data_IF_039093206514
#
_entry.id   IF_039093206514
#
_cell.length_a   1.000
_cell.length_b   1.000
_cell.length_c   1.000
_cell.angle_alpha   90.00
_cell.angle_beta   90.00
_cell.angle_gamma   90.00
#
_symmetry.space_group_name_H-M   'P 1'
#
loop_
_entity.id
_entity.type
_entity.pdbx_description
1 polymer ?
#
# COMPACT_ATOMS: atom_id res chain seq x y z
N UNK A 1 17.86 8.67 -7.88
CA UNK A 1 17.58 9.64 -7.84
C UNK A 1 18.71 9.90 -6.35
N UNK A 2 18.67 11.67 -6.03
CA UNK A 2 18.96 11.33 -4.42
C UNK A 2 17.96 11.85 -3.71
N UNK A 3 18.02 11.09 -2.37
CA UNK A 3 16.80 10.75 -1.72
C UNK A 3 16.18 12.15 -1.14
N UNK A 4 15.06 12.13 -0.68
CA UNK A 4 14.74 13.44 0.28
C UNK A 4 15.40 13.29 1.65
N UNK A 5 15.73 14.55 2.26
CA UNK A 5 16.05 14.31 3.73
C UNK A 5 14.93 13.04 4.63
N UNK A 6 13.50 13.12 4.58
CA UNK A 6 12.80 12.60 4.88
C UNK A 6 12.99 10.60 4.08
N UNK A 7 13.39 10.82 3.34
CA UNK A 7 13.81 9.56 3.07
C UNK A 7 15.27 8.72 3.70
N UNK A 8 16.11 9.91 3.58
CA UNK A 8 17.46 9.51 4.31
C UNK A 8 17.01 8.65 5.30
N UNK A 9 16.41 9.90 6.04
CA UNK A 9 16.07 9.45 7.86
C UNK A 9 15.34 7.87 7.95
N UNK A 10 14.70 7.62 6.84
CA UNK A 10 14.22 6.18 7.12
C UNK A 10 15.46 5.28 6.52
N UNK A 11 15.96 5.39 5.54
CA UNK A 11 16.32 4.20 4.61
C UNK A 11 17.89 3.89 5.12
N UNK A 12 18.62 5.27 5.92
CA UNK A 12 19.67 4.94 6.34
C UNK A 12 19.80 3.93 7.75
N UNK A 13 18.88 4.27 8.89
CA UNK A 13 18.88 3.57 9.87
C UNK A 13 18.74 2.78 9.59
N UNK A 14 17.96 2.03 8.20
CA UNK A 14 17.15 0.40 7.86
C UNK A 14 18.41 -0.06 7.38
N UNK A 15 19.07 0.55 6.51
CA UNK A 15 20.52 0.38 6.29
C UNK A 15 21.56 0.05 7.69
N UNK A 16 21.34 0.59 8.35
CA UNK A 16 22.36 0.10 10.07
C UNK A 16 22.27 -0.85 10.77
N UNK A 17 21.21 -1.36 10.48
CA UNK A 17 20.10 -2.41 11.11
C UNK A 17 21.21 -3.68 10.84
N UNK A 18 21.45 -4.51 12.39
CA UNK A 18 22.22 -5.66 11.93
C UNK A 18 21.20 -6.57 11.38
N UNK A 19 22.21 -7.53 10.25
CA UNK A 19 21.11 -8.44 9.63
C UNK A 19 20.88 -9.61 10.28
N UNK A 20 20.66 -9.65 11.80
CA UNK A 20 20.46 -10.73 12.65
C UNK A 20 18.77 -10.56 12.84
N UNK A 21 18.79 -11.91 12.56
CA UNK A 21 17.42 -12.46 12.80
C UNK A 21 16.64 -11.61 14.59
N UNK A 22 15.32 -10.95 13.84
CA UNK A 22 15.04 -10.39 15.51
C UNK A 22 14.97 -9.22 15.92
N UNK A 23 15.36 -8.34 15.11
CA UNK A 23 15.72 -7.28 14.98
C UNK A 23 14.63 -6.42 14.92
N UNK A 24 14.00 -4.96 15.89
CA UNK A 24 13.09 -4.89 15.36
C UNK A 24 13.12 -3.50 14.90
N UNK A 25 11.75 -3.09 14.01
CA UNK A 25 12.06 -1.99 12.81
C UNK A 25 11.00 -0.76 13.31
N UNK A 26 10.68 -1.23 14.90
CA UNK A 26 9.60 -0.06 14.90
C UNK A 26 10.20 1.73 15.63
N UNK A 27 11.44 1.16 16.20
CA UNK A 27 12.51 2.12 16.31
C UNK A 27 12.78 2.99 14.83
N UNK A 28 13.17 2.53 14.14
CA UNK A 28 13.30 2.84 12.61
C UNK A 28 12.47 3.73 11.87
N UNK A 29 11.52 3.01 12.27
CA UNK A 29 10.05 3.15 11.70
C UNK A 29 9.11 4.95 12.34
N UNK A 30 9.51 4.71 13.35
CA UNK A 30 8.51 5.94 14.39
C UNK A 30 9.06 7.07 13.43
N UNK A 31 10.30 7.66 13.41
CA UNK A 31 10.61 8.90 12.74
C UNK A 31 9.48 9.42 11.71
N UNK A 32 9.48 7.99 10.89
CA UNK A 32 8.53 8.61 9.57
C UNK A 32 7.11 8.72 9.82
N UNK A 33 6.70 8.01 11.19
CA UNK A 33 5.22 8.17 11.30
C UNK A 33 4.98 9.10 12.14
N UNK A 34 5.85 10.01 12.26
CA UNK A 34 5.80 11.19 13.13
C UNK A 34 6.01 12.32 12.14
N UNK A 35 6.70 11.91 11.19
CA UNK A 35 6.82 12.90 9.86
C UNK A 35 5.69 12.64 8.77
N UNK A 36 4.87 11.16 8.53
CA UNK A 36 3.48 11.29 8.07
C UNK A 36 2.53 12.06 9.19
N UNK A 37 2.13 12.08 9.96
CA UNK A 37 1.19 13.19 10.91
C UNK A 37 1.90 14.03 11.21
N UNK A 38 2.93 15.01 10.96
CA UNK A 38 2.89 16.41 10.43
C UNK A 38 2.66 16.41 8.93
N UNK A 39 3.00 15.83 7.96
CA UNK A 39 2.62 16.09 6.62
C UNK A 39 1.29 15.78 6.61
N UNK A 40 0.39 15.17 7.13
CA UNK A 40 -1.54 15.54 7.42
C UNK A 40 -1.71 16.30 7.83
N UNK A 41 -1.11 16.82 9.42
CA UNK A 41 -1.68 17.97 9.68
C UNK A 41 -1.52 19.40 8.66
N UNK A 42 -0.36 19.11 7.51
CA UNK A 42 -0.39 20.09 7.05
C UNK A 42 -1.39 20.09 5.63
N UNK A 43 -1.66 19.09 5.16
CA UNK A 43 -2.23 18.72 3.97
C UNK A 43 -3.97 19.18 4.81
N UNK A 44 -4.49 19.20 5.90
CA UNK A 44 -5.51 19.73 6.48
C UNK A 44 -5.27 21.03 6.83
N UNK A 45 -4.42 22.05 7.31
CA UNK A 45 -4.34 22.99 7.53
C UNK A 45 -4.13 24.28 6.73
N UNK A 46 -2.67 23.80 6.28
CA UNK A 46 -1.76 24.35 5.21
C UNK A 46 -1.50 23.93 3.85
N UNK A 47 -2.48 23.79 2.92
CA UNK A 47 -2.03 22.93 1.81
C UNK A 47 -1.03 23.78 0.86
N UNK A 48 -0.35 25.38 1.08
CA UNK A 48 0.44 25.82 0.27
C UNK A 48 1.59 26.03 1.00
N UNK A 49 2.01 24.74 2.40
CA UNK A 49 3.22 25.07 2.55
C UNK A 49 4.01 24.57 1.49
N UNK A 50 4.93 25.29 1.91
CA UNK A 50 6.05 24.95 0.54
C UNK A 50 6.81 23.39 0.89
N UNK A 51 6.73 22.86 2.03
CA UNK A 51 7.47 21.20 2.65
C UNK A 51 6.31 20.67 1.63
N UNK A 52 5.04 20.96 0.95
CA UNK A 52 3.97 19.98 0.38
C UNK A 52 4.11 20.25 -1.35
N UNK A 53 5.49 20.62 -1.30
CA UNK A 53 5.68 21.11 -3.20
C UNK A 53 6.29 20.14 -3.60
N UNK A 54 6.62 19.18 -3.20
CA UNK A 54 6.90 18.14 -3.75
C UNK A 54 6.37 16.60 -3.83
N UNK A 55 5.68 16.62 -4.72
CA UNK A 55 4.57 15.41 -4.87
C UNK A 55 4.53 14.10 -4.01
N UNK A 56 5.72 13.56 -3.84
CA UNK A 56 6.14 12.23 -3.59
C UNK A 56 6.99 12.91 -2.15
N UNK A 57 6.87 13.79 -1.16
CA UNK A 57 7.34 13.95 0.35
C UNK A 57 6.97 12.68 0.80
N UNK A 58 8.16 12.20 1.41
CA UNK A 58 7.63 11.07 2.44
C UNK A 58 7.52 9.94 1.80
N UNK A 59 7.37 9.78 0.65
CA UNK A 59 7.15 8.32 -0.44
C UNK A 59 8.56 7.73 -0.59
N UNK A 60 9.06 6.76 -0.55
CA UNK A 60 10.40 5.97 -1.33
C UNK A 60 9.69 5.28 -2.17
N UNK A 61 11.05 5.47 -3.56
CA UNK A 61 10.83 5.08 -4.53
C UNK A 61 10.90 3.13 -3.88
N UNK A 62 10.75 1.95 -3.66
CA UNK A 62 10.89 0.93 -4.09
C UNK A 62 11.84 0.59 -4.30
N UNK A 63 12.16 0.88 -5.84
CA UNK A 63 12.99 -0.27 -6.70
C UNK A 63 14.28 0.80 -7.17
N UNK A 64 14.16 1.84 -6.59
CA UNK A 64 15.42 2.79 -6.60
C UNK A 64 15.89 2.37 -5.34
N UNK A 65 15.54 2.30 -4.25
CA UNK A 65 16.10 2.34 -2.82
C UNK A 65 17.00 0.66 -2.82
N UNK A 66 17.49 0.58 -1.44
CA UNK A 66 18.91 0.21 -1.05
C UNK A 66 18.16 -1.23 -0.97
N UNK A 67 18.32 -2.90 -1.88
CA UNK A 67 17.73 -3.85 -1.38
C UNK A 67 17.30 -3.97 -0.01
N UNK A 68 18.05 -3.82 1.20
CA UNK A 68 17.77 -3.63 2.48
C UNK A 68 16.18 -3.69 3.21
N UNK A 69 15.50 -2.46 2.28
CA UNK A 69 14.03 -1.71 2.72
C UNK A 69 13.29 -2.73 2.05
N UNK A 70 13.26 -4.02 1.11
CA UNK A 70 13.22 -5.33 0.47
C UNK A 70 13.20 -5.95 0.60
N UNK A 71 14.20 -6.57 1.82
CA UNK A 71 14.79 -7.67 2.67
C UNK A 71 13.86 -7.75 3.47
N UNK A 72 13.19 -8.97 4.05
CA UNK A 72 12.20 -9.69 4.92
C UNK A 72 13.17 -9.76 6.28
N UNK A 73 12.41 -9.08 7.36
CA UNK A 73 12.76 -9.10 8.84
C UNK A 73 11.57 -10.00 9.42
N UNK A 74 11.98 -11.17 9.03
CA UNK A 74 11.10 -11.95 10.28
C UNK A 74 11.65 -11.95 11.93
N UNK A 75 10.09 -12.39 12.38
CA UNK A 75 10.16 -12.12 14.02
C UNK A 75 10.80 -13.24 14.51
N UNK A 76 11.38 -13.30 15.41
CA UNK A 76 12.52 -14.32 16.10
C UNK A 76 10.84 -14.56 16.66
N UNK A 77 10.12 -15.84 17.22
CA UNK A 77 9.47 -16.07 18.55
C UNK A 77 10.13 -16.98 19.63
N UNK A 78 10.78 -16.62 20.41
CA UNK A 78 11.13 -17.77 21.45
C UNK A 78 10.48 -17.81 22.63
N UNK A 79 10.08 -19.23 21.96
CA UNK A 79 8.60 -20.24 23.05
C UNK A 79 7.55 -19.79 22.75
N UNK A 80 6.81 -20.70 23.33
CA UNK A 80 4.92 -20.46 22.97
C UNK A 80 4.34 -19.22 23.42
N UNK A 81 5.16 -18.73 25.03
CA UNK A 81 4.36 -17.92 25.21
C UNK A 81 4.53 -16.36 24.72
N UNK A 82 5.69 -16.49 24.14
CA UNK A 82 5.87 -15.07 23.28
C UNK A 82 5.44 -15.27 21.74
N UNK A 83 4.59 -16.09 21.69
CA UNK A 83 3.83 -16.16 19.96
C UNK A 83 2.70 -14.77 19.76
N UNK A 84 2.12 -14.44 20.39
CA UNK A 84 1.13 -14.04 20.55
C UNK A 84 0.40 -12.45 21.78
N UNK A 85 1.36 -12.41 22.66
CA UNK A 85 1.15 -11.22 23.58
C UNK A 85 0.65 -9.83 23.21
N UNK A 86 1.39 -9.73 22.03
CA UNK A 86 0.54 -8.57 21.50
C UNK A 86 0.40 -8.35 19.51
N UNK A 87 0.24 -9.70 19.26
CA UNK A 87 -0.16 -9.86 17.75
C UNK A 87 -1.52 -10.70 17.77
N UNK A 88 -2.34 -10.71 16.74
CA UNK A 88 -3.52 -11.33 16.30
C UNK A 88 -3.35 -11.54 14.92
N UNK A 89 -4.20 -12.55 14.42
CA UNK A 89 -4.41 -12.83 13.53
C UNK A 89 -2.93 -13.96 12.57
N UNK A 90 -2.40 -14.77 13.31
CA UNK A 90 -0.69 -14.88 12.97
C UNK A 90 -0.71 -15.55 11.35
N UNK A 91 0.07 -15.06 10.95
CA UNK A 91 0.62 -16.15 9.54
C UNK A 91 0.74 -17.54 9.63
N UNK A 92 0.43 -18.39 9.09
CA UNK A 92 0.79 -20.03 9.31
C UNK A 92 2.00 -20.30 8.61
N UNK A 93 2.40 -21.02 9.21
CA UNK A 93 4.04 -21.09 8.96
C UNK A 93 4.53 -21.21 7.33
N UNK A 94 3.32 -22.39 6.35
CA UNK A 94 3.45 -22.30 5.36
C UNK A 94 3.41 -21.15 4.45
N UNK A 95 2.90 -19.63 4.78
CA UNK A 95 2.88 -18.59 4.45
C UNK A 95 3.86 -17.39 5.10
N UNK A 96 4.81 -17.90 5.69
CA UNK A 96 5.92 -16.93 6.33
C UNK A 96 6.98 -17.50 5.33
N UNK A 97 7.69 -15.89 5.19
CA UNK A 97 8.84 -15.73 3.79
C UNK A 97 9.83 -15.93 5.12
N UNK A 98 10.86 -16.25 4.74
CA UNK A 98 12.39 -16.57 5.57
C UNK A 98 12.87 -15.62 5.26
N UNK A 99 13.68 -15.33 6.79
CA UNK A 99 14.12 -14.03 6.99
C UNK A 99 15.53 -14.06 5.84
N UNK A 100 15.99 -12.81 5.60
CA UNK A 100 16.91 -12.47 4.34
C UNK A 100 16.27 -12.70 2.66
N UNK A 101 15.23 -12.97 2.41
CA UNK A 101 14.62 -13.16 0.97
C UNK A 101 14.09 -11.93 0.78
N UNK A 102 13.74 -11.74 -0.16
CA UNK A 102 12.95 -10.53 -1.10
C UNK A 102 11.29 -10.39 -0.26
N UNK A 103 10.97 -9.59 -0.05
CA UNK A 103 9.80 -9.39 0.07
C UNK A 103 8.50 -9.02 -0.87
N UNK A 104 9.52 -8.25 -1.88
CA UNK A 104 8.80 -7.74 -3.12
C UNK A 104 9.40 -8.72 -4.38
N UNK A 105 9.10 -8.62 -5.81
CA UNK A 105 9.94 -9.12 -6.44
C UNK A 105 11.34 -8.47 -6.80
N UNK A 106 12.05 -8.41 -7.95
CA UNK A 106 13.46 -8.22 -8.01
C UNK A 106 13.42 -6.42 -8.30
N UNK A 107 12.98 -6.33 -9.41
CA UNK A 107 12.79 -5.14 -9.80
C UNK A 107 11.37 -4.31 -10.41
N UNK A 108 11.57 -3.25 -10.85
CA UNK A 108 10.58 -2.62 -11.56
C UNK A 108 9.94 -3.22 -12.59
N UNK A 109 10.57 -3.85 -13.84
CA UNK A 109 10.15 -4.68 -14.38
C UNK A 109 9.72 -5.78 -14.65
N UNK A 110 10.01 -6.80 -13.27
CA UNK A 110 9.07 -7.76 -13.05
C UNK A 110 7.77 -7.14 -12.28
N UNK A 111 7.80 -6.23 -11.60
CA UNK A 111 6.99 -5.53 -10.89
C UNK A 111 5.65 -5.21 -12.70
N UNK A 112 6.31 -4.12 -13.42
CA UNK A 112 5.23 -4.18 -14.59
C UNK A 112 4.91 -5.58 -15.60
N UNK A 113 5.77 -6.34 -15.57
CA UNK A 113 5.15 -7.65 -16.12
C UNK A 113 3.89 -8.48 -14.86
N UNK A 114 3.92 -7.93 -13.61
CA UNK A 114 2.68 -8.64 -12.74
C UNK A 114 1.91 -7.62 -13.06
N UNK A 115 1.88 -6.33 -12.97
CA UNK A 115 0.67 -5.16 -13.30
C UNK A 115 0.05 -5.30 -14.37
N UNK A 116 0.87 -5.99 -15.54
CA UNK A 116 -0.25 -6.53 -16.85
C UNK A 116 -0.69 -7.34 -16.79
N UNK A 117 -0.07 -8.56 -16.26
CA UNK A 117 -1.43 -9.52 -15.96
C UNK A 117 -2.29 -9.73 -14.98
N UNK A 118 -2.01 -8.62 -14.48
CA UNK A 118 -2.67 -8.17 -12.64
C UNK A 118 -4.31 -7.64 -13.30
N UNK A 119 -3.45 -7.10 -14.39
CA UNK A 119 -4.97 -5.74 -14.95
C UNK A 119 -5.49 -6.51 -16.44
N UNK A 120 -4.88 -7.95 -16.70
CA UNK A 120 -5.18 -7.98 -17.70
C UNK A 120 -5.38 -7.42 -19.12
N UNK A 121 -4.50 -6.23 -19.07
CA UNK A 121 -3.70 -4.79 -19.91
C UNK A 121 -4.76 -4.22 -19.79
N UNK A 122 -6.03 -4.37 -19.15
CA UNK A 122 -6.69 -3.21 -19.14
C UNK A 122 -6.23 -1.79 -19.20
N UNK A 123 -5.07 -1.31 -18.79
CA UNK A 123 -4.83 0.24 -18.66
C UNK A 123 -3.82 0.47 -19.63
N UNK A 124 -3.57 -0.91 -20.59
CA UNK A 124 -2.54 -0.56 -21.45
C UNK A 124 -1.97 0.74 -22.18
N UNK A 125 -3.62 1.35 -23.30
CA UNK A 125 -3.79 2.62 -23.57
C UNK A 125 -3.64 3.45 -22.75
N UNK A 126 -3.40 3.32 -21.27
CA UNK A 126 -3.16 4.92 -20.27
C UNK A 126 -1.64 5.21 -20.77
N UNK A 127 -1.19 5.47 -21.79
CA UNK A 127 -0.02 6.61 -21.51
C UNK A 127 0.48 7.79 -20.74
N UNK A 128 -0.86 8.57 -20.88
CA UNK A 128 -0.38 9.51 -19.88
C UNK A 128 -0.60 9.75 -18.35
N UNK A 129 0.12 9.30 -17.50
CA UNK A 129 -0.22 9.31 -15.80
C UNK A 129 -0.02 10.53 -15.60
N UNK A 130 0.26 11.82 -16.08
CA UNK A 130 0.50 12.89 -15.21
C UNK A 130 -0.94 12.79 -14.41
N UNK A 131 -0.83 13.55 -13.59
CA UNK A 131 -2.15 13.62 -12.40
C UNK A 131 -2.71 12.43 -12.07
N UNK A 132 -2.23 10.80 -12.16
CA UNK A 132 -2.96 9.97 -11.77
C UNK A 132 -1.99 9.06 -11.32
N UNK A 133 -2.22 8.34 -10.16
CA UNK A 133 -1.87 7.23 -9.49
C UNK A 133 -2.68 5.92 -9.59
N UNK A 134 -2.45 4.88 -9.48
CA UNK A 134 -2.67 3.61 -9.38
C UNK A 134 -2.44 3.03 -7.47
N UNK A 135 -3.24 3.07 -7.23
CA UNK A 135 -2.94 2.23 -5.24
C UNK A 135 -3.21 1.28 -4.90
N UNK A 136 -3.21 0.93 -3.11
CA UNK A 136 -3.73 0.01 -2.83
C UNK A 136 -3.16 -0.86 -2.68
N UNK A 137 -4.20 -2.08 -2.78
CA UNK A 137 -4.11 -3.30 -2.76
C UNK A 137 -4.04 -3.96 -4.60
N UNK A 138 -3.98 -3.36 -5.46
CA UNK A 138 -3.76 -3.67 -6.51
C UNK A 138 -2.69 -3.38 -6.85
N UNK A 139 -1.74 -2.61 -6.89
CA UNK A 139 0.06 -2.11 -6.22
C UNK A 139 1.04 -2.98 -5.68
N UNK A 140 0.40 -3.05 -4.22
CA UNK A 140 0.84 -4.25 -3.35
C UNK A 140 1.01 -5.82 -4.00
N UNK A 141 -0.07 -6.18 -4.38
CA UNK A 141 -0.62 -7.47 -5.33
C UNK A 141 0.97 -7.52 -6.32
N UNK A 142 0.85 -6.35 -7.36
CA UNK A 142 1.98 -6.37 -8.28
C UNK A 142 3.62 -7.02 -7.56
N UNK A 143 3.55 -6.12 -6.58
CA UNK A 143 4.88 -5.73 -6.01
C UNK A 143 5.66 -6.79 -5.23
N UNK A 144 4.50 -8.40 -5.15
CA UNK A 144 4.44 -9.03 -4.50
C UNK A 144 4.95 -10.39 -4.91
N UNK A 145 5.26 -11.49 -5.15
CA UNK A 145 5.71 -12.67 -6.05
C UNK A 145 4.53 -13.63 -6.10
N UNK A 146 3.80 -13.55 -5.09
CA UNK A 146 2.69 -14.47 -4.85
C UNK A 146 1.31 -14.11 -5.78
N UNK A 147 1.42 -14.52 -6.86
CA UNK A 147 0.62 -14.48 -7.85
C UNK A 147 -0.66 -15.75 -8.22
N UNK A 148 0.48 -16.34 -7.76
CA UNK A 148 -0.17 -18.17 -8.47
C UNK A 148 -1.34 -18.88 -7.96
N UNK A 149 -1.54 -18.18 -6.45
CA UNK A 149 -2.92 -18.67 -5.33
C UNK A 149 -4.12 -17.89 -5.45
N UNK A 150 -5.17 -18.81 -5.66
CA UNK A 150 -6.54 -19.05 -6.20
C UNK A 150 -7.00 -17.76 -5.40
N UNK A 151 -6.31 -16.75 -4.68
CA UNK A 151 -6.54 -16.23 -3.08
C UNK A 151 -7.04 -15.00 -3.52
N UNK A 152 -7.22 -14.43 -4.50
CA UNK A 152 -7.80 -12.94 -4.90
C UNK A 152 -8.43 -12.79 -6.50
N UNK A 153 -9.35 -13.57 -6.72
CA UNK A 153 -10.14 -13.07 -8.35
C UNK A 153 -10.78 -12.06 -8.28
N UNK A 154 -11.27 -11.39 -7.25
CA UNK A 154 -12.19 -9.46 -7.20
C UNK A 154 -11.56 -8.27 -6.63
N UNK A 155 -9.88 -8.58 -6.47
CA UNK A 155 -9.93 -7.07 -6.13
C UNK A 155 -9.25 -6.35 -7.46
N UNK A 156 -10.29 -5.28 -7.02
CA UNK A 156 -10.32 -3.64 -8.10
C UNK A 156 -9.31 -3.45 -8.41
N UNK A 157 -9.02 -2.27 -9.40
CA UNK A 157 -7.70 -1.81 -9.91
C UNK A 157 -7.93 0.27 -9.30
N UNK A 158 -7.63 0.53 -7.92
CA UNK A 158 -8.00 1.90 -7.66
C UNK A 158 -7.12 2.58 -7.97
N UNK A 159 -7.57 4.18 -8.92
CA UNK A 159 -7.01 5.26 -9.61
C UNK A 159 -7.27 5.92 -8.88
N UNK A 160 -6.10 6.94 -8.53
CA UNK A 160 -6.59 8.24 -7.71
C UNK A 160 -5.92 9.77 -8.56
N UNK A 161 -6.78 10.64 -8.39
CA UNK A 161 -6.29 11.86 -9.39
C UNK A 161 -5.78 12.64 -8.15
N UNK A 162 -4.67 13.66 -8.79
CA UNK A 162 -4.02 14.44 -7.62
C UNK A 162 -3.20 15.81 -8.36
N UNK A 163 -3.51 17.11 -7.83
CA UNK A 163 -3.20 18.27 -8.13
C UNK A 163 -4.01 18.83 -9.36
N UNK A 164 -4.81 18.76 -9.32
CA UNK A 164 -6.42 19.08 -10.74
C UNK A 164 -7.52 19.84 -10.14
N UNK A 165 -7.94 20.74 -10.59
CA UNK A 165 -9.03 21.19 -10.57
C UNK A 165 -10.21 20.32 -10.57
N UNK A 166 -11.30 20.17 -10.62
CA UNK A 166 -12.56 19.60 -10.72
C UNK A 166 -13.11 19.37 -12.35
N UNK A 167 -12.85 20.71 -13.28
CA UNK A 167 -12.89 20.19 -14.20
C UNK A 167 -11.98 19.59 -15.40
N UNK A 168 -10.49 19.96 -14.67
CA UNK A 168 -9.59 18.66 -15.30
C UNK A 168 -9.70 17.27 -15.28
N UNK A 169 -10.03 17.39 -13.62
CA UNK A 169 -9.82 15.87 -13.35
C UNK A 169 -11.36 15.12 -14.15
N UNK A 170 -12.15 16.03 -14.52
CA UNK A 170 -13.62 15.52 -15.72
C UNK A 170 -12.75 14.96 -16.61
N UNK A 171 -11.85 15.78 -17.63
CA UNK A 171 -11.22 15.49 -18.88
C UNK A 171 -10.26 14.10 -18.94
N UNK A 172 -9.48 14.68 -17.50
CA UNK A 172 -8.87 12.88 -16.95
C UNK A 172 -9.64 11.82 -16.80
N UNK A 173 -10.92 11.68 -16.34
CA UNK A 173 -11.60 10.75 -16.01
C UNK A 173 -12.10 10.52 -17.69
N UNK A 174 -12.31 11.14 -18.09
CA UNK A 174 -12.96 10.84 -19.76
C UNK A 174 -11.70 10.16 -20.45
N UNK A 175 -10.70 10.36 -20.78
CA UNK A 175 -9.39 10.20 -20.99
C UNK A 175 -9.15 8.84 -20.40
N UNK A 176 -9.13 8.00 -19.09
CA UNK A 176 -9.05 6.76 -18.71
C UNK A 176 -10.24 6.32 -19.02
N UNK A 177 -11.18 6.27 -19.09
CA UNK A 177 -12.28 5.77 -19.64
C UNK A 177 -12.22 5.20 -21.18
N UNK A 178 -11.63 6.20 -21.88
CA UNK A 178 -11.57 6.12 -23.18
C UNK A 178 -10.06 4.92 -23.40
N UNK A 179 -9.34 5.07 -22.86
CA UNK A 179 -8.13 4.12 -22.34
C UNK A 179 -8.23 3.18 -21.99
N UNK A 180 -9.01 2.48 -20.66
CA UNK A 180 -9.45 1.38 -20.85
C UNK A 180 -10.72 0.62 -21.61
N UNK A 181 -11.33 1.58 -22.09
CA UNK A 181 -12.27 1.01 -23.55
C UNK A 181 -11.44 0.74 -24.87
N UNK A 182 -10.36 1.04 -25.03
CA UNK A 182 -9.71 0.76 -25.98
C UNK A 182 -8.57 -0.31 -25.82
N UNK A 183 -8.69 -0.77 -24.86
CA UNK A 183 -7.64 -1.63 -23.95
C UNK A 183 -8.45 -3.28 -24.00
N UNK A 184 -9.69 -3.11 -23.91
CA UNK A 184 -10.08 -4.18 -23.68
C UNK A 184 -11.05 -4.68 -25.38
N UNK A 185 -11.44 -6.02 -24.51
CA UNK A 185 -11.99 -6.78 -25.93
C UNK A 185 -13.83 -6.58 -26.03
N UNK A 186 -14.14 -5.98 -25.01
CA UNK A 186 -15.66 -6.60 -24.47
C UNK A 186 -15.89 -4.67 -24.38
N UNK A 187 -17.51 -4.71 -24.54
CA UNK A 187 -17.85 -3.47 -24.17
C UNK A 187 -17.85 -2.86 -22.54
N UNK A 188 -17.40 -1.59 -22.54
CA UNK A 188 -17.85 -1.25 -20.79
C UNK A 188 -18.75 -0.38 -20.43
N UNK A 189 -19.09 -0.65 -19.42
CA UNK A 189 -20.29 -0.26 -18.76
C UNK A 189 -19.38 1.18 -17.41
N UNK A 190 -19.81 1.76 -17.71
CA UNK A 190 -19.44 3.07 -16.51
C UNK A 190 -20.27 3.03 -15.52
N UNK A 191 -20.27 3.14 -13.94
CA UNK A 191 -20.92 3.23 -13.09
C UNK A 191 -20.70 4.31 -11.85
N UNK A 192 -21.10 5.41 -12.18
CA UNK A 192 -20.79 6.40 -11.13
C UNK A 192 -21.51 6.64 -9.71
N UNK A 193 -20.81 6.17 -8.90
CA UNK A 193 -21.42 6.45 -7.31
C UNK A 193 -20.97 8.24 -6.83
N UNK A 194 -21.45 8.11 -5.75
CA UNK A 194 -21.07 9.71 -5.04
C UNK A 194 -19.77 9.57 -4.77
N UNK A 195 -18.80 8.96 -4.24
CA UNK A 195 -17.32 8.88 -4.38
C UNK A 195 -16.60 8.52 -5.62
N UNK A 196 -16.83 7.26 -6.40
CA UNK A 196 -16.01 6.53 -7.37
C UNK A 196 -16.83 6.61 -8.76
N UNK A 197 -15.89 6.27 -9.66
CA UNK A 197 -16.20 6.31 -11.06
C UNK A 197 -15.79 4.80 -11.22
N UNK A 198 -16.40 3.73 -11.65
CA UNK A 198 -16.46 2.48 -11.78
C UNK A 198 -16.61 1.60 -12.99
N UNK A 199 -15.04 1.64 -13.66
CA UNK A 199 -15.17 0.97 -14.93
C UNK A 199 -15.17 -0.82 -15.43
N UNK A 200 -16.29 -1.21 -16.09
CA UNK A 200 -16.53 -2.47 -15.36
C UNK A 200 -16.23 -3.12 -16.82
N UNK A 201 -16.06 -4.43 -17.21
CA UNK A 201 -15.70 -5.18 -18.34
C UNK A 201 -16.23 -6.30 -17.72
N UNK A 202 -15.80 -7.29 -19.25
CA UNK A 202 -16.58 -8.76 -19.23
C UNK A 202 -14.89 -9.62 -18.53
N UNK A 203 -15.42 -10.52 -17.68
CA UNK A 203 -13.98 -11.38 -17.26
C UNK A 203 -13.04 -11.73 -18.41
N UNK A 204 -11.51 -11.64 -18.67
CA UNK A 204 -11.13 -11.59 -17.17
C UNK A 204 -10.84 -10.15 -16.57
N UNK A 205 -11.35 -9.54 -17.09
CA UNK A 205 -10.73 -8.29 -16.62
C UNK A 205 -11.64 -7.67 -15.39
N UNK A 206 -10.78 -6.77 -15.15
CA UNK A 206 -11.06 -5.94 -13.65
C UNK A 206 -11.47 -5.14 -13.66
N UNK A 207 -12.10 -4.53 -12.31
CA UNK A 207 -12.74 -3.14 -12.60
C UNK A 207 -12.03 -2.21 -12.59
N UNK A 208 -12.27 -1.04 -12.79
CA UNK A 208 -11.67 -0.02 -12.97
C UNK A 208 -11.66 1.34 -12.16
N UNK A 209 -11.65 1.36 -10.75
CA UNK A 209 -12.08 2.10 -9.83
C UNK A 209 -11.55 3.78 -9.82
N UNK A 210 -11.99 4.91 -10.03
CA UNK A 210 -11.33 6.10 -10.42
C UNK A 210 -12.50 6.51 -8.91
N UNK A 211 -11.45 7.27 -8.12
CA UNK A 211 -11.83 7.85 -6.68
C UNK A 211 -11.59 9.24 -7.08
N UNK A 212 -13.01 10.01 -6.76
CA UNK A 212 -13.90 11.01 -7.07
C UNK A 212 -13.23 12.53 -5.97
N UNK A 213 -12.37 11.96 -4.65
CA UNK A 213 -12.05 12.70 -4.07
C UNK A 213 -10.49 12.97 -4.95
N UNK A 214 -10.53 14.34 -5.21
CA UNK A 214 -8.88 15.47 -5.58
C UNK A 214 -8.41 15.45 -4.31
N UNK A 215 -6.76 14.84 -4.26
CA UNK A 215 -6.03 15.27 -3.49
C UNK A 215 -4.87 16.19 -3.94
N UNK A 216 -4.10 16.65 -3.46
CA UNK A 216 -2.86 17.55 -3.64
C UNK A 216 -2.01 16.74 -4.53
N UNK A 217 -1.60 15.08 -3.88
CA UNK A 217 -0.41 14.55 -4.35
C UNK A 217 -0.73 13.43 -3.79
N UNK A 218 0.07 12.39 -4.98
CA UNK A 218 0.66 11.08 -4.08
C UNK A 218 0.61 10.80 -2.86
N UNK A 219 1.98 11.89 -2.06
CA UNK A 219 1.75 11.27 -0.59
C UNK A 219 0.61 12.05 0.28
N UNK A 220 -0.27 12.83 -0.26
CA UNK A 220 -1.78 12.80 0.76
C UNK A 220 -2.69 11.86 0.36
N UNK A 221 -2.50 11.22 -0.78
CA UNK A 221 -3.48 9.98 -0.98
C UNK A 221 -3.09 8.74 -0.44
N UNK A 222 -1.74 8.37 -0.33
CA UNK A 222 -1.03 7.04 0.48
C UNK A 222 -1.37 7.51 2.07
N UNK A 223 -1.11 9.08 2.87
CA UNK A 223 -1.28 9.28 4.03
C UNK A 223 -2.66 8.88 4.67
N UNK A 224 -3.61 8.97 3.80
CA UNK A 224 -5.11 8.64 3.86
C UNK A 224 -5.58 7.10 4.22
N UNK A 225 -4.63 6.30 4.34
CA UNK A 225 -4.85 5.38 4.18
C UNK A 225 -5.02 4.25 5.31
N UNK A 226 -5.95 3.52 5.70
CA UNK A 226 -5.85 3.17 7.34
C UNK A 226 -4.77 1.77 7.28
N UNK A 227 -4.88 0.89 6.36
CA UNK A 227 -3.70 -0.38 6.69
C UNK A 227 -2.55 -0.20 6.50
N UNK A 228 -1.17 -0.45 6.76
CA UNK A 228 -0.01 0.16 6.40
C UNK A 228 0.72 -0.65 4.90
N UNK A 229 0.71 -2.21 4.95
CA UNK A 229 0.67 -2.44 3.52
C UNK A 229 0.06 -2.46 2.24
N UNK A 230 -1.15 -1.78 1.94
CA UNK A 230 -1.43 -1.39 0.73
C UNK A 230 -0.78 0.25 0.31
N UNK A 231 -0.57 0.96 1.65
CA UNK A 231 0.42 2.23 1.59
C UNK A 231 1.23 2.44 0.60
N UNK A 232 1.14 1.76 -0.86
CA UNK A 232 1.93 1.62 -2.24
C UNK A 232 1.54 2.20 -3.75
N UNK A 233 2.04 2.74 -4.30
CA UNK A 233 0.91 3.47 -5.43
C UNK A 233 2.02 3.21 -6.45
N UNK A 234 1.50 3.21 -8.02
CA UNK A 234 2.32 3.31 -9.51
C UNK A 234 1.83 4.02 -10.06
N UNK A 235 2.78 5.26 -10.72
CA UNK A 235 2.38 6.19 -11.38
C UNK A 235 2.56 6.32 -12.80
N UNK A 236 2.66 4.67 -13.29
CA UNK A 236 2.92 4.51 -14.23
C UNK A 236 4.60 4.39 -15.16
N UNK A 237 5.53 4.66 -13.88
CA UNK A 237 6.89 4.36 -14.13
C UNK A 237 7.31 4.01 -13.03
N UNK A 238 7.30 4.81 -11.51
CA UNK A 238 8.13 4.44 -10.80
C UNK A 238 6.88 3.77 -9.30
N UNK A 239 7.31 2.79 -8.63
CA UNK A 239 6.65 2.22 -7.45
C UNK A 239 7.28 2.84 -6.43
N UNK A 240 6.06 3.85 -5.65
CA UNK A 240 6.39 4.36 -4.40
C UNK A 240 5.43 3.78 -3.44
N UNK A 241 6.25 3.79 -1.80
CA UNK A 241 5.71 3.31 -1.10
C UNK A 241 5.64 4.32 0.18
N UNK A 242 4.94 4.34 0.98
CA UNK A 242 4.87 4.95 2.52
C UNK A 242 6.14 4.08 3.43
N UNK A 243 6.87 4.76 3.98
CA UNK A 243 8.03 3.61 5.06
C UNK A 243 7.25 2.77 6.29
N UNK A 244 5.93 2.90 5.93
CA UNK A 244 4.85 1.80 7.08
C UNK A 244 4.81 0.73 6.23
N UNK A 245 4.18 0.60 5.03
CA UNK A 245 4.06 -0.26 3.80
C UNK A 245 5.38 -0.73 3.71
N UNK A 246 6.41 -0.10 3.55
CA UNK A 246 7.94 -0.71 3.28
C UNK A 246 8.08 -1.74 4.89
N UNK A 247 7.78 -1.15 5.64
CA UNK A 247 8.33 -1.99 7.02
C UNK A 247 7.34 -3.18 7.29
N UNK A 248 6.03 -2.70 6.88
CA UNK A 248 4.81 -3.96 6.50
C UNK A 248 4.98 -4.91 5.83
N UNK A 249 5.50 -4.98 4.47
CA UNK A 249 6.22 -6.21 3.96
C UNK A 249 7.17 -6.56 4.30
N UNK A 250 8.11 -5.92 4.68
CA UNK A 250 9.60 -6.72 5.59
C UNK A 250 9.25 -7.45 6.65
N UNK A 251 8.17 -7.17 7.46
CA UNK A 251 7.79 -8.10 8.63
C UNK A 251 6.56 -9.03 8.64
N UNK A 252 6.15 -8.81 7.25
CA UNK A 252 4.58 -9.63 7.18
C UNK A 252 3.57 -8.97 8.08
N UNK A 253 3.62 -7.99 8.19
CA UNK A 253 2.59 -7.34 9.75
C UNK A 253 1.65 -5.28 9.55
N UNK A 254 0.93 -5.42 9.40
CA UNK A 254 -0.04 -4.47 9.43
C UNK A 254 0.08 -3.87 11.07
N UNK A 255 0.36 -2.74 11.74
CA UNK A 255 0.39 -2.22 12.84
C UNK A 255 -1.13 -1.60 13.09
N UNK A 256 -2.06 -1.74 13.86
CA UNK A 256 -3.38 -1.38 14.66
C UNK A 256 -2.62 -0.06 15.00
N UNK A 257 -3.53 0.87 13.78
CA UNK A 257 -3.01 2.35 14.69
C UNK A 257 -4.91 2.74 14.48
N UNK A 258 -5.01 3.70 15.91
CA UNK A 258 -6.57 4.00 15.89
C UNK A 258 -6.57 5.28 15.08
N UNK A 259 -5.45 6.12 15.16
CA UNK A 259 -5.73 7.24 14.04
C UNK A 259 -6.03 7.26 12.71
N UNK A 260 -5.80 6.14 12.55
CA UNK A 260 -5.67 6.27 10.67
C UNK A 260 -7.23 5.28 10.45
N UNK A 261 -8.09 5.17 11.66
CA UNK A 261 -8.88 3.90 11.85
C UNK A 261 -10.22 4.49 10.93
N UNK A 262 -10.71 3.61 9.60
CA UNK A 262 -11.59 4.37 8.78
C UNK A 262 -12.77 2.83 9.85
N UNK A 263 -13.98 3.26 8.89
CA UNK A 263 -15.77 2.67 9.29
C UNK A 263 -15.30 1.38 8.74
N UNK A 264 -14.33 0.54 7.87
CA UNK A 264 -13.80 -0.76 7.03
C UNK A 264 -12.70 -1.32 7.66
N UNK A 265 -12.09 -0.58 9.19
CA UNK A 265 -10.81 -1.32 9.06
C UNK A 265 -10.61 -2.40 9.80
N UNK A 266 -11.54 -2.77 11.06
CA UNK A 266 -11.18 -4.56 11.69
C UNK A 266 -11.24 -5.24 10.05
N UNK A 267 -12.47 -5.08 9.23
CA UNK A 267 -12.84 -5.98 8.17
C UNK A 267 -11.54 -6.27 7.39
N UNK A 268 -11.28 -4.63 6.83
CA UNK A 268 -9.56 -4.82 6.22
C UNK A 268 -8.37 -5.21 6.70
N UNK A 269 -8.13 -4.91 8.28
CA UNK A 269 -7.16 -6.25 8.61
C UNK A 269 -7.40 -7.31 8.55
N UNK A 270 -8.97 -8.26 8.53
CA UNK A 270 -8.91 -9.36 8.41
C UNK A 270 -8.70 -9.49 7.25
N UNK A 271 -9.19 -9.23 6.04
CA UNK A 271 -9.04 -9.21 4.65
C UNK A 271 -7.47 -9.19 4.25
N UNK A 272 -6.33 -8.69 4.68
CA UNK A 272 -4.99 -8.39 4.99
C UNK A 272 -4.83 -9.59 5.85
N UNK A 273 -4.99 -10.33 6.43
CA UNK A 273 -4.17 -11.32 7.22
C UNK A 273 -4.86 -12.68 6.35
N UNK A 274 -5.76 -12.58 5.32
CA UNK A 274 -6.01 -13.94 4.86
C UNK A 274 -5.14 -13.45 3.92
N UNK A 275 -4.06 -12.15 3.21
CA UNK A 275 -3.11 -11.75 2.34
C UNK A 275 -1.49 -11.97 3.13
N UNK A 276 -1.52 -13.10 4.51
CA UNK A 276 -0.11 -12.90 4.37
C UNK A 276 0.62 -12.31 5.61
N UNK A 277 -0.87 -11.31 6.70
CA UNK A 277 -0.16 -10.08 6.97
C UNK A 277 -0.39 -10.54 8.08
N UNK A 278 0.18 -11.13 9.25
CA UNK A 278 -0.28 -10.95 10.88
C UNK A 278 -0.70 -9.19 11.39
N UNK A 279 -1.43 -9.22 12.35
CA UNK A 279 -1.77 -8.17 12.59
C UNK A 279 -0.57 -7.86 13.83
N UNK A 280 -0.43 -6.61 14.43
CA UNK A 280 0.23 -6.16 15.50
C UNK A 280 -0.53 -5.38 16.29
N UNK A 281 -0.57 -5.18 17.23
CA UNK A 281 -1.97 -4.47 18.07
C UNK A 281 -0.51 -3.96 19.61
N UNK A 282 -0.17 -2.80 19.70
CA UNK A 282 1.17 -2.27 20.67
C UNK A 282 0.12 -2.21 21.55
N UNK A 283 -1.52 -1.63 21.68
CA UNK A 283 -1.97 -1.46 23.14
C UNK A 283 -2.42 -2.99 23.95
N UNK A 284 -2.45 -4.31 22.91
CA UNK A 284 -3.10 -5.07 23.36
C UNK A 284 -2.74 -5.65 24.67
N UNK A 285 -3.46 -5.67 25.68
CA UNK A 285 -3.19 -6.22 26.91
C UNK A 285 -4.00 -7.50 27.25
N UNK A 286 -3.33 -8.73 26.92
CA UNK A 286 -3.93 -10.13 27.11
C UNK A 286 -4.52 -10.42 28.29
N UNK A 287 -3.84 -10.13 29.50
CA UNK A 287 -4.40 -9.88 30.96
C UNK A 287 -5.85 -9.18 31.18
N UNK A 288 -5.85 -8.19 29.95
CA UNK A 288 -7.39 -7.58 30.03
C UNK A 288 -8.62 -8.17 29.27
N UNK A 289 -8.16 -9.27 28.70
CA UNK A 289 -9.41 -9.97 27.33
C UNK A 289 -9.75 -10.63 28.33
N UNK A 290 -11.23 -11.12 28.02
CA UNK A 290 -12.00 -12.29 28.97
C UNK A 290 -11.88 -13.28 28.01
N UNK A 291 -11.67 -14.17 28.39
CA UNK A 291 -11.35 -15.58 27.04
C UNK A 291 -12.63 -16.38 26.48
N UNK A 292 -14.24 -15.83 28.03
CA UNK A 292 -15.12 -16.19 27.63
C UNK A 292 -16.30 -15.68 27.49
N UNK A 293 -15.91 -15.02 26.85
CA UNK A 293 -16.82 -13.45 25.64
C UNK A 293 -16.41 -14.27 24.53
N UNK A 294 -17.61 -15.09 23.81
CA UNK A 294 -17.33 -14.95 22.90
C UNK A 294 -18.22 -14.05 21.67
N UNK A 295 -17.92 -13.93 20.22
CA UNK A 295 -18.65 -12.90 20.03
C UNK A 295 -20.00 -13.33 19.27
N UNK A 296 -21.17 -12.42 19.63
CA UNK A 296 -22.38 -12.79 19.39
C UNK A 296 -22.54 -12.91 17.40
#
# INVERSE_FOLDING_TARGET
>A
MQFTIEIESFVEPVNALPTLPGVSLDAVLQSSLDEEAELRKLFATDKKNPRLSNPYIGLVDVFDAPATIRTIRARVVEGKQNLSPKYVMPVTDDNRILEGTLCTVADVEEFKKNWTIFTEGSLSQLVNWNNVVAAGGSVLRAIRKYYHSNAYPTSDVDLFLWGMTPDQAEIKIKEIYEAVRDSVLWDVTCIRTKHTASIHSQYPYRSVQIVLLLYQSPAETLSGFDIDAPCCAYDGNRVWANPRAVVAMMRQCNTVDMIHRSPSYEVRLAKYSQRSFKIYVPALERSKVDPTVRPL
#
